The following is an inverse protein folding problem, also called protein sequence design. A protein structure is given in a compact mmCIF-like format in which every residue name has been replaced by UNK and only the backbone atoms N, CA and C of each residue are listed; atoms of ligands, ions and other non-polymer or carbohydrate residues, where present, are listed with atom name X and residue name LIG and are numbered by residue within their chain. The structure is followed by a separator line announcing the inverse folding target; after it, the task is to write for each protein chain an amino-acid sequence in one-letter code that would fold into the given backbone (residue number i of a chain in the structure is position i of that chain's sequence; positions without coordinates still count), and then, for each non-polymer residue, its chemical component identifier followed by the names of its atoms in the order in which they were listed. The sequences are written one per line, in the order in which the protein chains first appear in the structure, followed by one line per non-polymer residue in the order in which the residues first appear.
data_IF_730756675446
#
_entry.id   IF_730756675446
#
_cell.length_a   1.000
_cell.length_b   1.000
_cell.length_c   1.000
_cell.angle_alpha   90.00
_cell.angle_beta   90.00
_cell.angle_gamma   90.00
#
_symmetry.space_group_name_H-M   'P 1'
#
loop_
_entity.id
_entity.type
_entity.pdbx_description
1 polymer ?
#
# COMPACT_ATOMS: atom_id res chain seq x y z
N UNK A 1 -7.28 -16.99 17.61
CA UNK A 1 -6.51 -15.63 17.48
C UNK A 1 -7.88 -14.81 17.19
N UNK A 2 -8.05 -13.53 17.86
CA UNK A 2 -9.18 -13.54 17.30
C UNK A 2 -9.22 -12.39 16.04
N UNK A 3 -10.91 -12.55 15.55
CA UNK A 3 -10.35 -11.91 14.00
C UNK A 3 -10.21 -10.33 14.24
N UNK A 4 -10.59 -9.73 15.36
CA UNK A 4 -10.41 -8.52 15.28
C UNK A 4 -9.14 -7.64 14.98
N UNK A 5 -8.12 -8.45 15.47
CA UNK A 5 -6.83 -7.86 15.45
C UNK A 5 -5.67 -7.40 14.28
N UNK A 6 -6.25 -8.38 13.65
CA UNK A 6 -5.84 -7.27 12.02
C UNK A 6 -6.62 -6.82 11.41
N UNK A 7 -7.21 -6.11 11.99
CA UNK A 7 -8.62 -4.90 11.66
C UNK A 7 -7.32 -4.27 11.14
N UNK A 8 -6.89 -3.28 12.42
CA UNK A 8 -5.99 -1.85 11.90
C UNK A 8 -4.83 -2.27 11.42
N UNK A 9 -4.11 -3.57 11.11
CA UNK A 9 -3.18 -3.66 10.17
C UNK A 9 -3.82 -3.69 8.43
N UNK A 10 -5.12 -4.16 8.42
CA UNK A 10 -5.23 -4.30 7.50
C UNK A 10 -6.21 -2.88 6.67
N UNK A 11 -6.54 -1.84 7.76
CA UNK A 11 -7.16 -0.39 7.36
C UNK A 11 -5.77 0.09 7.24
N UNK A 12 -4.67 0.41 7.98
CA UNK A 12 -3.10 0.96 7.83
C UNK A 12 -2.81 1.17 6.40
N UNK A 13 -3.10 0.06 5.64
CA UNK A 13 -2.36 -0.58 4.17
C UNK A 13 -3.67 -0.11 3.19
N UNK A 14 -5.21 -0.10 3.52
CA UNK A 14 -6.01 0.53 3.09
C UNK A 14 -5.80 2.18 3.20
N UNK A 15 -5.38 2.71 3.91
CA UNK A 15 -5.82 4.25 4.38
C UNK A 15 -4.12 4.81 3.59
N UNK A 16 -3.25 3.87 3.60
CA UNK A 16 -1.81 4.07 3.22
C UNK A 16 -2.54 4.14 1.42
N UNK A 17 -2.48 3.12 0.86
CA UNK A 17 -3.42 3.12 -0.43
C UNK A 17 -4.29 4.20 -1.07
N UNK A 18 -4.96 4.44 -0.48
CA UNK A 18 -6.36 5.41 -0.68
C UNK A 18 -5.84 6.92 0.12
N UNK A 19 -4.48 7.20 0.75
CA UNK A 19 -4.08 8.20 0.64
C UNK A 19 -2.90 8.47 -0.72
N UNK A 20 -2.73 7.40 -1.26
CA UNK A 20 -1.79 7.54 -2.65
C UNK A 20 -0.13 7.83 -2.34
N UNK A 21 -0.37 6.62 -0.79
CA UNK A 21 1.29 6.54 -0.21
C UNK A 21 1.72 5.50 -1.13
N UNK A 22 3.41 5.61 -1.44
CA UNK A 22 3.92 4.19 -1.62
C UNK A 22 3.93 3.24 -0.55
N UNK A 23 3.73 1.79 -1.03
CA UNK A 23 3.71 0.56 0.13
C UNK A 23 5.02 -0.01 -0.48
N UNK A 24 6.26 -0.26 0.49
CA UNK A 24 6.80 -0.70 0.22
C UNK A 24 6.40 -2.17 1.75
N UNK A 25 6.62 -3.23 0.65
CA UNK A 25 6.29 -4.92 1.19
C UNK A 25 7.50 -6.25 1.13
N UNK A 26 7.81 -6.93 1.92
CA UNK A 26 8.30 -8.06 1.70
C UNK A 26 7.19 -9.02 1.04
N UNK A 27 7.74 -10.26 -0.01
CA UNK A 27 6.77 -11.45 -0.21
C UNK A 27 5.72 -11.63 0.57
N UNK A 28 6.30 -12.07 1.98
CA UNK A 28 5.41 -12.78 3.19
C UNK A 28 4.01 -11.89 3.79
N UNK A 29 4.19 -10.50 3.14
CA UNK A 29 3.10 -9.46 3.61
C UNK A 29 2.36 -9.37 2.49
N UNK A 30 2.70 -10.07 1.46
CA UNK A 30 1.24 -10.07 0.32
C UNK A 30 -0.18 -10.65 1.01
N UNK A 31 -0.10 -11.40 1.44
CA UNK A 31 -1.26 -11.86 2.10
C UNK A 31 -2.06 -10.40 2.76
N UNK A 32 -1.51 -10.04 3.53
CA UNK A 32 -2.05 -8.53 4.35
C UNK A 32 -2.41 -7.67 2.74
N UNK A 33 -1.49 -7.23 2.05
CA UNK A 33 -1.93 -6.47 0.98
C UNK A 33 -2.77 -6.38 0.17
N UNK A 34 -3.27 -8.03 0.06
CA UNK A 34 -4.39 -8.94 -1.09
C UNK A 34 -5.56 -8.42 -0.05
N UNK A 35 -5.76 -8.66 0.87
CA UNK A 35 -7.01 -8.24 1.84
C UNK A 35 -6.78 -6.71 2.24
N UNK A 36 -6.49 -6.33 2.20
CA UNK A 36 -6.37 -4.39 2.08
C UNK A 36 -7.15 -4.22 0.73
N UNK A 37 -7.15 -4.97 -0.19
CA UNK A 37 -7.67 -3.75 -1.57
C UNK A 37 -6.85 -3.51 -2.34
N UNK A 38 -5.54 -3.90 -2.26
CA UNK A 38 -4.29 -2.90 -2.68
C UNK A 38 -4.30 -3.77 -3.94
N UNK A 39 -4.02 -2.48 -5.01
CA UNK A 39 -3.59 -2.66 -6.61
C UNK A 39 -1.82 -2.73 -6.84
N UNK A 40 -1.69 -3.18 -7.74
CA UNK A 40 -0.12 -2.98 -8.10
C UNK A 40 -0.50 -1.75 -8.60
N UNK A 41 0.99 -0.87 -8.56
CA UNK A 41 1.44 0.31 -9.21
C UNK A 41 2.77 0.69 -9.47
N UNK A 42 2.97 1.95 -9.85
CA UNK A 42 4.84 2.18 -9.32
C UNK A 42 5.03 2.56 -8.30
N UNK A 43 3.68 2.98 -7.24
CA UNK A 43 4.16 2.89 -5.75
C UNK A 43 4.03 1.38 -4.86
N UNK A 44 3.83 0.29 -5.45
CA UNK A 44 3.30 -0.49 -4.95
C UNK A 44 4.96 -1.18 -5.28
N UNK A 45 5.91 -1.32 -4.14
CA UNK A 45 7.02 -1.68 -4.41
C UNK A 45 7.58 -2.80 -3.54
N UNK A 46 7.79 -4.57 -3.99
CA UNK A 46 8.66 -5.49 -3.58
C UNK A 46 10.00 -4.92 -2.61
N UNK A 47 10.20 -4.90 -1.24
CA UNK A 47 11.28 -4.75 -0.83
C UNK A 47 12.15 -5.82 -1.00
N UNK A 48 13.57 -5.72 -1.13
CA UNK A 48 14.69 -6.85 -1.16
C UNK A 48 15.70 -6.36 0.16
N UNK A 49 16.68 -6.83 -0.25
CA UNK A 49 17.59 -6.20 1.24
C UNK A 49 17.81 -4.58 1.47
N UNK A 50 17.56 -3.89 0.65
CA UNK A 50 17.82 -2.54 0.34
C UNK A 50 16.43 -1.78 -0.08
N UNK A 51 16.28 -0.52 0.46
CA UNK A 51 15.24 0.06 0.08
C UNK A 51 15.55 1.11 -1.30
N UNK A 52 16.04 1.01 -1.94
CA UNK A 52 16.77 1.95 -2.94
C UNK A 52 15.61 2.29 -4.28
N UNK A 53 14.75 0.96 -4.58
CA UNK A 53 13.35 1.25 -5.41
C UNK A 53 12.36 1.73 -4.58
N UNK A 54 12.21 1.91 -3.11
CA UNK A 54 10.77 2.38 -2.29
C UNK A 54 11.44 3.68 -2.46
N UNK A 55 13.05 4.20 -2.37
CA UNK A 55 13.04 5.82 -1.96
C UNK A 55 12.08 6.94 -2.62
N UNK A 56 12.49 6.49 -4.25
CA UNK A 56 12.04 7.29 -5.07
C UNK A 56 10.04 7.62 -5.11
N UNK A 57 9.68 6.66 -5.17
CA UNK A 57 7.64 6.85 -4.83
C UNK A 57 7.22 7.38 -3.46
N UNK A 58 8.13 6.78 -2.37
CA UNK A 58 8.21 7.57 -0.77
C UNK A 58 8.49 8.76 -0.99
N UNK A 59 9.06 9.21 -1.99
CA UNK A 59 9.07 11.24 -1.49
C UNK A 59 8.18 12.03 -2.07
N UNK A 60 6.96 11.13 -2.83
CA UNK A 60 5.77 12.01 -3.25
C UNK A 60 4.38 10.97 -3.08
N UNK A 61 3.48 11.56 -3.42
CA UNK A 61 1.84 10.53 -3.48
C UNK A 61 2.04 9.77 -5.39
N UNK A 62 1.16 8.96 -5.47
CA UNK A 62 0.76 7.90 -6.21
C UNK A 62 0.63 8.81 -6.76
N UNK A 63 0.25 9.68 -7.54
CA UNK A 63 -1.09 10.76 -8.15
C UNK A 63 -2.14 9.99 -9.66
N UNK A 64 -1.28 8.98 -9.98
CA UNK A 64 -2.30 8.40 -11.06
C UNK A 64 -2.82 7.47 -10.48
N UNK A 65 -2.88 7.48 -9.33
CA UNK A 65 -4.25 6.23 -8.69
C UNK A 65 -4.94 7.67 -8.06
N UNK A 66 -5.14 8.47 -8.26
CA UNK A 66 -6.01 9.43 -7.51
C UNK A 66 -7.54 8.90 -7.98
N UNK A 67 -7.70 8.98 -9.57
CA UNK A 67 -8.95 8.66 -9.91
C UNK A 67 -9.71 7.62 -9.94
N UNK A 68 -8.98 6.34 -9.26
CA UNK A 68 -9.46 5.23 -8.83
C UNK A 68 -9.67 5.40 -7.67
N UNK A 69 -9.15 5.45 -6.86
CA UNK A 69 -9.76 5.28 -5.21
C UNK A 69 -10.43 6.63 -4.25
N UNK A 70 -10.67 8.09 -5.24
CA UNK A 70 -11.31 8.88 -4.56
C UNK A 70 -12.71 9.45 -5.78
N UNK A 71 -14.04 8.99 -5.54
CA UNK A 71 -15.12 9.55 -6.05
C UNK A 71 -14.51 11.43 -5.83
N UNK A 72 -14.82 12.39 -6.84
CA UNK A 72 -14.62 13.28 -7.25
C UNK A 72 -16.49 13.51 -6.78
N UNK A 73 -16.43 14.47 -5.70
CA UNK A 73 -17.57 14.74 -5.15
C UNK A 73 -18.29 15.67 -6.26
#
# INVERSE_FOLDING_TARGET
MLPGLQGAAIDFVRDAFGHLKAIGFSPDAKPLLDKSGVLADAGIVTLGDKADAFMKPARTRQWAREPGVRSLA
#
